data_IF_346103532722
#
_entry.id   IF_346103532722
#
_cell.length_a   1.000
_cell.length_b   1.000
_cell.length_c   1.000
_cell.angle_alpha   90.00
_cell.angle_beta   90.00
_cell.angle_gamma   90.00
#
_symmetry.space_group_name_H-M   'P 1'
#
loop_
_entity.id
_entity.type
_entity.pdbx_description
1 polymer ?
#
# COMPACT_ATOMS: atom_id res chain seq x y z
N UNK A 1 -61.51 23.66 2.22
CA UNK A 1 -60.28 23.24 1.65
C UNK A 1 -60.04 22.25 1.37
N UNK A 2 -60.24 22.58 -0.43
CA UNK A 2 -60.23 21.22 -1.75
C UNK A 2 -58.75 20.53 -0.96
N UNK A 3 -59.02 19.48 -1.22
CA UNK A 3 -57.94 18.74 -1.08
C UNK A 3 -56.56 18.66 -2.06
N UNK A 4 -55.41 18.77 -2.63
CA UNK A 4 -54.76 18.94 -3.59
C UNK A 4 -54.57 17.40 -4.40
N UNK A 5 -54.61 17.78 -5.68
CA UNK A 5 -55.63 16.33 -6.29
C UNK A 5 -54.76 15.61 -7.19
N UNK A 6 -53.49 15.94 -6.82
CA UNK A 6 -51.66 15.11 -7.22
C UNK A 6 -50.89 15.04 -6.26
N UNK A 7 -50.58 14.23 -5.88
CA UNK A 7 -49.51 14.36 -4.80
C UNK A 7 -47.92 13.03 -4.86
N UNK A 8 -47.33 13.24 -5.57
CA UNK A 8 -45.95 12.80 -6.01
C UNK A 8 -45.16 12.67 -4.94
N UNK A 9 -44.18 11.30 -4.42
CA UNK A 9 -43.51 10.87 -3.70
C UNK A 9 -41.65 10.82 -4.37
N UNK A 10 -40.59 11.53 -4.25
CA UNK A 10 -39.37 11.35 -4.40
C UNK A 10 -38.91 10.55 -2.80
N UNK A 11 -38.34 9.32 -2.57
CA UNK A 11 -37.79 9.15 -1.45
C UNK A 11 -38.48 9.45 -0.21
N UNK A 12 -37.86 10.05 1.00
CA UNK A 12 -39.14 11.10 1.61
C UNK A 12 -39.16 12.29 1.97
N UNK A 13 -39.35 12.93 0.47
CA UNK A 13 -39.87 13.94 0.07
C UNK A 13 -41.35 14.33 -0.79
N UNK A 14 -42.36 14.68 -0.33
CA UNK A 14 -43.45 15.03 -1.13
C UNK A 14 -43.57 16.22 -1.79
N UNK A 15 -44.20 16.24 -3.07
CA UNK A 15 -43.83 17.07 -4.26
C UNK A 15 -45.07 17.24 -5.24
N UNK A 16 -45.94 18.20 -4.98
CA UNK A 16 -47.72 19.08 -5.58
C UNK A 16 -47.21 20.15 -6.65
N UNK A 17 -48.92 19.90 -7.27
CA UNK A 17 -48.60 21.18 -8.13
C UNK A 17 -47.61 20.99 -9.30
N UNK A 18 -46.90 22.44 -9.53
CA UNK A 18 -45.40 22.46 -10.22
C UNK A 18 -44.20 21.95 -9.97
N UNK A 19 -44.02 21.18 -8.31
CA UNK A 19 -43.39 20.91 -7.78
C UNK A 19 -42.98 19.53 -8.24
N UNK A 20 -44.06 19.04 -8.99
CA UNK A 20 -44.04 17.47 -9.55
C UNK A 20 -43.13 17.83 -10.65
N UNK A 21 -41.68 16.89 -10.78
CA UNK A 21 -40.74 16.83 -11.38
C UNK A 21 -41.39 16.36 -12.78
N UNK A 22 -41.28 16.87 -14.01
CA UNK A 22 -41.68 16.45 -15.51
C UNK A 22 -40.60 14.87 -15.67
N UNK A 23 -39.86 14.45 -15.22
CA UNK A 23 -39.20 13.09 -15.23
C UNK A 23 -38.64 12.56 -13.60
N UNK A 24 -38.65 11.29 -14.11
CA UNK A 24 -38.23 10.31 -12.53
C UNK A 24 -36.75 10.27 -12.31
N UNK A 25 -36.47 10.46 -11.34
CA UNK A 25 -35.16 10.22 -11.52
C UNK A 25 -34.10 9.47 -11.74
N UNK A 26 -34.49 8.66 -12.06
CA UNK A 26 -33.99 7.04 -12.62
C UNK A 26 -33.71 7.69 -14.18
N UNK A 27 -35.20 8.04 -14.67
CA UNK A 27 -34.96 8.73 -16.45
C UNK A 27 -34.42 9.54 -16.51
N UNK A 28 -34.21 10.52 -14.97
CA UNK A 28 -32.99 11.61 -15.48
C UNK A 28 -31.75 11.19 -15.29
N UNK A 29 -31.53 10.15 -14.66
CA UNK A 29 -30.16 9.52 -14.71
C UNK A 29 -29.77 8.54 -15.70
N UNK A 30 -30.92 8.11 -16.75
CA UNK A 30 -30.16 7.30 -17.69
C UNK A 30 -30.37 8.21 -19.28
N UNK A 31 -30.28 8.99 -19.32
CA UNK A 31 -30.56 10.04 -20.12
C UNK A 31 -28.93 9.90 -20.45
N UNK A 32 -28.55 9.97 -22.23
CA UNK A 32 -27.31 10.33 -21.97
C UNK A 32 -27.03 11.92 -22.37
N UNK A 33 -25.73 12.11 -20.90
CA UNK A 33 -25.70 13.68 -20.76
C UNK A 33 -24.71 13.79 -21.86
N UNK A 34 -24.68 15.28 -22.48
CA UNK A 34 -23.47 15.59 -23.47
C UNK A 34 -22.17 15.83 -23.02
N UNK A 35 -21.84 16.22 -21.75
CA UNK A 35 -20.62 16.25 -21.28
C UNK A 35 -20.22 15.63 -20.19
N UNK A 36 -18.59 14.73 -19.92
CA UNK A 36 -18.32 14.13 -19.17
C UNK A 36 -17.25 15.23 -18.21
N UNK A 37 -16.81 16.22 -18.36
CA UNK A 37 -15.92 16.98 -17.71
C UNK A 37 -15.56 17.32 -16.28
N UNK A 38 -16.51 16.99 -15.51
CA UNK A 38 -16.77 16.19 -14.30
C UNK A 38 -16.05 14.89 -13.96
N UNK A 39 -15.48 14.24 -14.60
CA UNK A 39 -14.74 13.15 -14.75
C UNK A 39 -13.43 13.50 -14.31
N UNK A 40 -13.11 14.57 -14.40
CA UNK A 40 -11.84 15.81 -14.38
C UNK A 40 -11.39 16.48 -13.49
N UNK A 41 -12.56 17.02 -12.68
CA UNK A 41 -12.59 17.63 -11.75
C UNK A 41 -12.82 17.66 -9.96
N UNK A 42 -11.75 17.89 -9.76
CA UNK A 42 -11.62 17.38 -7.84
C UNK A 42 -12.57 16.95 -7.07
N UNK A 43 -14.17 17.47 -6.96
CA UNK A 43 -15.13 16.32 -6.35
C UNK A 43 -15.57 14.97 -6.47
N UNK A 44 -15.12 15.00 -8.20
CA UNK A 44 -14.97 13.62 -8.81
C UNK A 44 -14.02 13.13 -8.21
N UNK A 45 -12.95 13.82 -7.87
CA UNK A 45 -11.68 13.07 -7.64
C UNK A 45 -11.94 12.45 -6.18
N UNK A 46 -12.22 13.25 -5.39
CA UNK A 46 -12.68 12.77 -3.93
C UNK A 46 -13.20 11.55 -3.68
N UNK A 47 -14.42 11.21 -4.46
CA UNK A 47 -15.31 10.19 -4.76
C UNK A 47 -14.52 8.85 -5.25
N UNK A 48 -13.81 9.40 -5.93
CA UNK A 48 -12.83 8.04 -6.49
C UNK A 48 -11.66 7.80 -5.76
N UNK A 49 -11.04 8.99 -4.71
CA UNK A 49 -10.13 8.41 -3.73
C UNK A 49 -10.79 7.65 -2.90
N UNK A 50 -12.12 8.00 -2.23
CA UNK A 50 -12.98 7.16 -1.27
C UNK A 50 -13.31 5.93 -1.67
N UNK A 51 -13.27 5.95 -2.90
CA UNK A 51 -13.46 4.18 -3.37
C UNK A 51 -12.53 3.51 -3.28
N UNK A 52 -11.37 3.87 -4.19
CA UNK A 52 -10.02 3.23 -3.56
C UNK A 52 -9.71 3.05 -2.12
N UNK A 53 -9.52 3.79 -1.04
CA UNK A 53 -10.02 3.06 0.28
C UNK A 53 -11.05 2.23 0.34
N UNK A 54 -12.21 2.22 0.32
CA UNK A 54 -13.11 1.32 0.28
C UNK A 54 -12.71 -0.23 -0.20
N UNK A 55 -12.25 -0.34 -1.46
CA UNK A 55 -11.79 -1.55 -2.24
C UNK A 55 -10.75 -2.37 -1.17
N UNK A 56 -9.67 -0.62 -1.40
CA UNK A 56 -8.67 -1.37 -0.57
C UNK A 56 -9.01 -1.99 0.79
N UNK A 57 -9.72 -1.45 2.00
CA UNK A 57 -10.12 -1.93 3.30
C UNK A 57 -10.86 -2.90 2.84
N UNK A 58 -11.42 -3.27 2.13
CA UNK A 58 -12.29 -4.39 2.14
C UNK A 58 -11.62 -6.00 1.47
N UNK A 59 -10.26 -5.66 0.38
CA UNK A 59 -9.72 -6.66 -0.29
C UNK A 59 -9.25 -7.09 1.15
N UNK A 60 -8.44 -6.48 1.94
CA UNK A 60 -7.50 -6.65 3.04
C UNK A 60 -7.67 -7.23 4.58
N UNK A 61 -9.07 -7.00 4.46
CA UNK A 61 -9.96 -7.25 6.03
C UNK A 61 -9.61 -8.30 6.82
N UNK A 62 -9.13 -9.24 5.94
CA UNK A 62 -9.04 -10.85 6.46
C UNK A 62 -7.73 -11.08 6.40
N UNK A 63 -6.55 -10.41 6.02
CA UNK A 63 -5.39 -10.84 5.73
C UNK A 63 -4.50 -11.67 7.14
N UNK A 64 -4.91 -10.98 8.10
CA UNK A 64 -4.33 -11.45 9.08
C UNK A 64 -2.89 -10.77 9.56
N UNK A 65 -1.53 -11.25 9.72
CA UNK A 65 -0.32 -10.67 10.41
C UNK A 65 0.11 -10.30 9.33
N UNK A 66 0.60 -9.69 8.72
CA UNK A 66 1.41 -9.53 7.26
C UNK A 66 2.86 -8.97 7.48
N UNK A 67 3.48 -8.84 6.80
CA UNK A 67 5.27 -7.83 6.60
C UNK A 67 4.97 -7.86 5.31
N UNK A 68 5.17 -6.48 5.22
CA UNK A 68 5.44 -5.74 3.79
C UNK A 68 7.02 -5.69 3.68
N UNK A 69 7.04 -6.50 2.38
CA UNK A 69 8.43 -6.17 1.43
C UNK A 69 8.46 -5.15 0.46
N UNK A 70 9.59 -4.56 0.61
CA UNK A 70 10.02 -3.48 -0.26
C UNK A 70 11.78 -3.66 -0.97
N UNK A 71 11.52 -3.18 -2.45
CA UNK A 71 12.47 -3.27 -2.98
C UNK A 71 12.85 -2.81 -4.62
N UNK A 72 14.29 -3.23 -5.20
CA UNK A 72 13.91 -2.76 -6.67
C UNK A 72 13.26 -3.54 -7.83
N UNK A 73 12.33 -2.94 -8.53
CA UNK A 73 12.21 -3.61 -9.53
C UNK A 73 12.78 -4.27 -10.62
N UNK A 74 14.45 -3.47 -10.25
CA UNK A 74 15.31 -3.85 -12.15
C UNK A 74 16.15 -5.28 -11.29
N UNK A 75 15.95 -5.79 -9.90
CA UNK A 75 16.96 -6.81 -9.87
C UNK A 75 16.42 -7.96 -10.99
N UNK A 76 17.36 -8.58 -11.18
CA UNK A 76 17.06 -9.54 -12.18
C UNK A 76 17.33 -11.26 -10.83
N UNK A 77 16.07 -12.02 -11.73
CA UNK A 77 16.43 -13.88 -11.01
C UNK A 77 17.82 -14.02 -10.99
N UNK A 78 18.38 -14.04 -11.50
CA UNK A 78 19.90 -14.39 -11.15
C UNK A 78 20.89 -13.45 -9.90
N UNK A 79 20.44 -12.59 -10.12
CA UNK A 79 20.84 -11.60 -8.70
C UNK A 79 20.94 -12.86 -6.91
N UNK A 80 21.52 -12.50 -6.65
CA UNK A 80 21.98 -13.30 -5.10
C UNK A 80 20.86 -12.82 -4.13
N UNK A 81 20.75 -11.04 -4.49
CA UNK A 81 19.42 -10.66 -3.72
C UNK A 81 18.10 -10.92 -3.73
N UNK A 82 17.88 -11.48 -4.95
CA UNK A 82 16.67 -11.69 -5.22
C UNK A 82 15.99 -13.28 -4.74
N UNK A 83 17.38 -14.12 -4.69
CA UNK A 83 17.32 -15.44 -3.93
C UNK A 83 17.00 -15.15 -2.34
N UNK A 84 17.48 -14.13 -1.93
CA UNK A 84 17.48 -13.15 -0.40
C UNK A 84 15.77 -13.06 -0.21
N UNK A 85 15.53 -12.18 -0.85
CA UNK A 85 14.20 -11.90 -0.97
C UNK A 85 12.98 -13.09 -1.05
N UNK A 86 13.16 -13.91 -1.83
CA UNK A 86 12.42 -14.68 -2.41
C UNK A 86 12.53 -15.80 -1.18
N UNK A 87 13.65 -15.99 -0.30
CA UNK A 87 14.03 -16.76 0.89
C UNK A 87 13.21 -16.19 1.98
N UNK A 88 12.74 -14.87 1.85
CA UNK A 88 12.37 -13.78 3.40
C UNK A 88 10.74 -14.45 3.25
N UNK A 89 10.57 -14.36 2.07
CA UNK A 89 9.02 -14.70 1.45
C UNK A 89 8.78 -16.00 1.86
N UNK A 90 9.16 -16.88 1.53
CA UNK A 90 9.18 -18.56 2.57
C UNK A 90 9.30 -18.48 3.96
N UNK A 91 10.75 -17.78 4.69
CA UNK A 91 10.53 -17.72 5.90
C UNK A 91 9.26 -16.78 6.61
N UNK A 92 8.62 -16.04 6.36
CA UNK A 92 7.81 -15.22 6.49
C UNK A 92 6.19 -16.15 6.82
N UNK A 93 5.86 -16.83 5.27
CA UNK A 93 4.80 -18.11 5.53
C UNK A 93 5.17 -18.64 6.32
N UNK A 94 6.25 -19.55 6.89
CA UNK A 94 6.35 -20.61 7.76
C UNK A 94 6.25 -19.97 9.40
N UNK A 95 6.47 -18.63 9.45
CA UNK A 95 5.83 -17.93 10.83
C UNK A 95 4.53 -17.51 11.02
N UNK A 96 3.58 -17.96 9.67
CA UNK A 96 2.16 -17.68 9.13
C UNK A 96 1.84 -16.08 9.36
N UNK A 97 2.94 -15.66 8.36
CA UNK A 97 2.44 -14.10 8.00
C UNK A 97 2.36 -13.87 6.46
N UNK A 98 1.35 -12.98 6.04
CA UNK A 98 0.98 -13.00 4.68
C UNK A 98 2.26 -12.03 4.20
N UNK A 99 2.82 -12.02 3.33
CA UNK A 99 3.48 -11.28 2.37
C UNK A 99 3.23 -10.21 1.75
N UNK A 100 3.44 -8.71 2.00
CA UNK A 100 2.70 -7.51 1.15
C UNK A 100 4.14 -6.95 0.45
N UNK A 101 3.71 -7.12 -0.91
CA UNK A 101 4.98 -6.15 -1.81
C UNK A 101 3.88 -5.03 -2.70
N UNK A 102 4.74 -4.18 -3.77
CA UNK A 102 4.08 -3.18 -4.77
C UNK A 102 3.58 -3.82 -5.85
N UNK A 103 3.75 -5.33 -5.74
CA UNK A 103 3.20 -6.39 -6.96
C UNK A 103 3.79 -6.25 -8.25
N UNK A 104 5.08 -5.61 -8.34
CA UNK A 104 5.62 -5.50 -9.79
C UNK A 104 7.00 -6.84 -9.64
N UNK A 105 7.84 -6.38 -10.85
CA UNK A 105 8.98 -7.21 -11.10
C UNK A 105 10.39 -7.37 -10.01
N UNK A 106 11.39 -7.74 -10.12
CA UNK A 106 12.50 -7.72 -9.13
C UNK A 106 12.08 -8.59 -7.77
N UNK A 107 12.66 -7.23 -6.71
CA UNK A 107 12.82 -7.68 -5.30
C UNK A 107 11.33 -8.38 -4.69
N UNK A 108 10.04 -7.53 -5.63
CA UNK A 108 8.68 -7.70 -5.09
C UNK A 108 8.47 -8.57 -5.72
N UNK A 109 8.28 -9.13 -6.66
CA UNK A 109 8.39 -10.32 -7.56
C UNK A 109 8.78 -11.50 -6.74
N UNK A 110 10.63 -11.62 -6.08
CA UNK A 110 11.00 -12.29 -5.77
C UNK A 110 10.30 -12.77 -4.02
N UNK A 111 10.08 -11.86 -3.51
CA UNK A 111 9.08 -12.00 -2.21
C UNK A 111 7.59 -12.94 -2.63
N UNK A 112 7.11 -12.10 -3.06
CA UNK A 112 5.78 -12.72 -3.64
C UNK A 112 5.74 -14.84 -4.06
N UNK A 113 6.80 -14.70 -4.66
CA UNK A 113 7.11 -15.79 -5.40
C UNK A 113 7.33 -16.66 -4.04
N UNK A 114 8.37 -16.50 -3.00
CA UNK A 114 8.67 -17.12 -1.81
C UNK A 114 6.99 -17.24 -1.18
N UNK A 115 6.35 -16.49 -0.96
CA UNK A 115 5.06 -16.70 -0.36
C UNK A 115 4.19 -17.17 -0.73
N UNK A 116 3.95 -17.33 -2.44
CA UNK A 116 3.48 -18.27 -2.80
C UNK A 116 3.78 -19.26 -3.06
N UNK A 117 5.22 -20.01 -3.22
CA UNK A 117 5.76 -21.53 -3.35
C UNK A 117 5.44 -21.85 -1.76
N UNK A 118 5.27 -21.63 -1.12
CA UNK A 118 4.97 -22.12 0.78
C UNK A 118 3.83 -22.20 1.20
N UNK A 119 2.92 -21.59 -0.05
CA UNK A 119 1.36 -21.89 -0.35
C UNK A 119 0.69 -20.75 1.06
N UNK A 120 1.81 -19.62 1.15
CA UNK A 120 0.78 -18.87 1.99
C UNK A 120 -0.04 -17.26 1.07
N UNK A 121 -0.41 -16.65 1.69
CA UNK A 121 -0.98 -15.31 1.09
C UNK A 121 -0.26 -14.38 0.35
N UNK A 122 -0.03 -14.19 -0.53
CA UNK A 122 0.70 -13.30 -1.11
C UNK A 122 0.25 -12.16 -2.04
N UNK A 123 0.54 -11.16 -1.26
CA UNK A 123 -0.24 -9.86 -1.84
C UNK A 123 0.17 -8.85 -2.54
N UNK A 124 0.07 -8.55 -3.12
CA UNK A 124 0.54 -7.64 -4.64
C UNK A 124 -0.58 -6.45 -4.51
N UNK A 125 0.47 -4.91 -4.23
CA UNK A 125 -0.46 -3.78 -4.21
C UNK A 125 0.12 -2.78 -4.93
N UNK A 126 -0.58 -3.00 -6.33
CA UNK A 126 0.17 -2.19 -7.59
C UNK A 126 -0.26 -0.89 -7.87
N UNK A 127 -0.06 -0.03 -8.35
CA UNK A 127 -0.18 1.05 -8.99
C UNK A 127 0.33 1.63 -10.36
N UNK A 128 -0.72 2.14 -10.77
CA UNK A 128 -0.79 2.83 -12.35
C UNK A 128 0.43 3.47 -12.40
N UNK A 129 1.36 3.10 -13.67
CA UNK A 129 2.14 3.79 -13.72
C UNK A 129 2.52 3.71 -15.79
N UNK A 130 2.87 4.48 -16.22
CA UNK A 130 3.05 4.54 -17.81
C UNK A 130 3.50 3.58 -18.39
N UNK A 131 4.29 2.52 -17.70
CA UNK A 131 5.25 2.33 -18.68
C UNK A 131 5.54 0.50 -17.54
N UNK A 132 5.12 0.51 -16.58
CA UNK A 132 5.26 -0.66 -15.45
C UNK A 132 3.66 -0.83 -15.21
N UNK A 133 3.39 -1.86 -15.94
CA UNK A 133 2.12 -2.31 -15.66
C UNK A 133 1.98 -3.83 -15.24
N UNK A 134 1.04 -4.08 -14.48
CA UNK A 134 0.56 -4.89 -13.84
C UNK A 134 1.35 -6.10 -12.77
N UNK A 135 0.33 -7.00 -12.02
CA UNK A 135 0.95 -7.70 -10.93
C UNK A 135 1.50 -8.34 -11.37
N UNK A 136 3.00 -9.00 -10.47
CA UNK A 136 3.60 -10.35 -11.03
C UNK A 136 2.62 -11.99 -10.80
N UNK A 137 3.00 -13.08 -11.61
CA UNK A 137 2.51 -13.86 -11.62
C UNK A 137 2.23 -14.28 -10.26
N UNK A 138 2.71 -14.65 -9.17
CA UNK A 138 3.18 -14.95 -7.79
C UNK A 138 2.22 -14.10 -6.86
N UNK A 139 1.65 -13.34 -7.30
CA UNK A 139 0.57 -12.82 -6.25
C UNK A 139 -0.67 -13.45 -6.47
N UNK A 140 -1.59 -13.53 -5.19
CA UNK A 140 -2.50 -14.49 -5.11
C UNK A 140 -3.44 -13.55 -4.80
N UNK A 141 -3.50 -12.54 -4.07
CA UNK A 141 -4.81 -11.36 -3.84
C UNK A 141 -3.88 -10.23 -4.21
N UNK A 142 -4.61 -9.35 -5.19
CA UNK A 142 -3.93 -7.95 -5.78
C UNK A 142 -4.91 -7.26 -5.89
N UNK A 143 -4.61 -6.11 -5.43
CA UNK A 143 -5.07 -4.57 -5.52
C UNK A 143 -4.66 -3.46 -6.46
N UNK A 144 -4.47 -2.80 -7.41
CA UNK A 144 -4.65 -2.13 -8.28
C UNK A 144 -5.00 -0.46 -7.92
N UNK A 145 -3.91 0.35 -7.25
CA UNK A 145 -4.28 1.92 -7.02
C UNK A 145 -4.16 2.48 -8.04
N UNK A 146 -4.38 3.96 -8.29
CA UNK A 146 -4.23 5.06 -8.92
C UNK A 146 -3.67 5.96 -7.86
N UNK A 147 -4.35 6.70 -6.47
CA UNK A 147 -3.42 6.63 -6.02
C UNK A 147 -2.32 6.52 -5.05
N UNK A 148 -0.72 6.91 -5.00
CA UNK A 148 0.17 6.43 -4.21
C UNK A 148 -0.52 6.43 -2.70
N UNK A 149 -1.13 7.55 -2.42
CA UNK A 149 -1.05 7.80 -0.88
C UNK A 149 -2.19 6.77 0.05
N UNK A 150 -3.17 6.62 -0.90
CA UNK A 150 -3.93 5.19 -0.97
C UNK A 150 -3.60 4.01 -0.45
N UNK A 151 -2.34 3.67 -1.32
CA UNK A 151 -1.69 2.94 -1.34
C UNK A 151 -0.64 2.51 -0.51
N UNK A 152 -0.16 3.73 -0.14
CA UNK A 152 1.14 3.93 1.03
C UNK A 152 0.48 3.45 1.97
N UNK A 153 -1.10 3.96 2.21
CA UNK A 153 -2.09 4.04 3.76
C UNK A 153 -2.05 2.17 4.05
N UNK A 154 -2.12 1.30 2.94
CA UNK A 154 -2.38 -0.19 3.02
C UNK A 154 -1.41 -0.73 3.39
N UNK A 155 0.22 -0.44 3.02
CA UNK A 155 1.11 -1.36 3.49
C UNK A 155 1.79 -0.63 5.11
N UNK A 156 1.10 0.15 5.59
CA UNK A 156 1.51 0.84 6.87
C UNK A 156 0.19 -0.04 7.42
N UNK A 157 -1.07 0.09 7.25
CA UNK A 157 -2.10 -0.33 8.48
C UNK A 157 -2.49 -1.87 7.90
N UNK A 158 -2.01 -2.78 7.11
CA UNK A 158 -2.29 -4.09 7.12
C UNK A 158 -1.22 -4.73 7.07
N UNK A 159 0.60 -4.11 7.84
CA UNK A 159 1.66 -4.50 7.97
C UNK A 159 1.72 -4.60 9.51
N UNK A 160 3.09 -5.57 10.15
CA UNK A 160 3.28 -5.11 11.43
C UNK A 160 4.85 -4.74 11.26
N UNK A 161 5.32 -4.78 9.90
CA UNK A 161 7.06 -4.36 9.96
C UNK A 161 6.99 -4.22 8.68
N UNK A 162 8.24 -4.00 8.05
CA UNK A 162 8.64 -3.82 6.72
C UNK A 162 10.43 -4.38 7.07
N UNK A 163 10.73 -5.15 5.96
CA UNK A 163 11.27 -5.92 5.42
C UNK A 163 12.37 -5.09 3.79
N UNK A 164 13.01 -4.31 4.03
CA UNK A 164 13.40 -3.51 3.08
C UNK A 164 14.95 -3.71 1.98
N UNK A 165 14.47 -4.63 1.40
CA UNK A 165 15.93 -5.04 0.06
C UNK A 165 16.46 -4.23 -0.47
N UNK A 166 17.62 -3.67 -1.27
CA UNK A 166 17.93 -2.98 -1.97
C UNK A 166 17.31 -2.49 -2.93
N UNK A 167 16.96 -1.09 -3.21
CA UNK A 167 16.20 -0.16 -3.93
C UNK A 167 16.33 0.99 -4.45
N UNK A 168 15.32 1.28 -5.29
CA UNK A 168 15.46 3.13 -5.65
C UNK A 168 14.66 3.51 -4.65
N UNK A 169 14.34 5.28 -5.48
CA UNK A 169 13.84 6.13 -5.01
C UNK A 169 12.26 5.78 -4.52
N UNK A 170 11.40 4.57 -5.01
CA UNK A 170 10.34 3.78 -4.27
C UNK A 170 10.52 3.39 -3.08
N UNK A 171 11.80 2.38 -2.82
CA UNK A 171 12.07 1.66 -1.54
C UNK A 171 12.29 2.76 -0.92
N UNK A 172 13.31 3.79 -1.08
CA UNK A 172 13.67 5.53 0.01
C UNK A 172 12.63 6.20 0.49
N UNK A 173 11.21 5.98 -0.34
CA UNK A 173 9.89 7.00 -0.28
C UNK A 173 9.34 6.19 1.01
N UNK A 174 9.13 4.72 1.26
CA UNK A 174 8.37 3.84 2.04
C UNK A 174 9.64 3.90 3.50
N UNK A 175 10.85 3.22 2.94
CA UNK A 175 12.22 3.74 4.03
C UNK A 175 11.84 5.01 4.64
N UNK A 176 11.84 5.79 4.36
CA UNK A 176 11.47 7.43 5.25
C UNK A 176 10.39 7.61 5.85
N UNK A 177 9.35 7.49 4.87
CA UNK A 177 7.85 7.06 5.83
C UNK A 177 7.56 6.63 6.95
N UNK A 178 8.32 5.26 6.83
CA UNK A 178 8.31 4.82 7.68
C UNK A 178 9.09 5.13 9.24
N UNK A 179 9.59 5.46 9.01
CA UNK A 179 11.24 5.55 9.98
C UNK A 179 10.18 7.18 10.22
N UNK A 180 9.64 7.71 9.46
CA UNK A 180 8.74 9.07 10.57
C UNK A 180 7.85 8.95 11.23
N UNK A 181 7.42 7.74 10.61
CA UNK A 181 5.42 7.17 11.57
C UNK A 181 6.28 6.59 12.97
N UNK A 182 7.39 5.88 12.63
CA UNK A 182 7.65 5.71 13.99
C UNK A 182 8.08 6.77 14.77
N UNK A 183 9.10 7.76 14.40
CA UNK A 183 9.73 8.52 14.94
C UNK A 183 8.76 9.62 16.08
N UNK A 184 7.83 10.12 14.93
CA UNK A 184 6.22 10.33 15.46
C UNK A 184 5.98 9.81 16.40
N UNK A 185 5.62 8.59 16.53
CA UNK A 185 4.95 7.73 17.44
C UNK A 185 2.77 7.18 16.50
N UNK A 186 3.57 7.80 15.73
CA UNK A 186 1.89 7.80 14.51
C UNK A 186 1.65 6.06 14.49
N UNK A 187 2.67 5.43 14.40
CA UNK A 187 2.77 3.84 14.41
C UNK A 187 3.77 2.94 15.80
N UNK A 188 3.06 2.61 16.25
CA UNK A 188 4.17 1.80 17.52
C UNK A 188 4.29 0.57 17.49
N UNK A 189 6.04 0.03 17.57
CA UNK A 189 6.03 -1.55 17.42
C UNK A 189 6.31 -1.86 16.40
N UNK A 190 6.44 -1.42 15.32
CA UNK A 190 6.94 -1.22 14.22
C UNK A 190 8.36 -1.56 13.25
N UNK A 191 8.67 -2.46 13.34
CA UNK A 191 10.44 -2.93 12.91
C UNK A 191 10.40 -2.36 11.43
N UNK A 192 11.75 -1.81 11.56
CA UNK A 192 11.99 -1.65 9.83
C UNK A 192 13.49 -2.34 9.68
N UNK A 193 13.35 -3.38 9.17
CA UNK A 193 14.70 -3.94 8.63
C UNK A 193 15.33 -3.74 7.69
N UNK A 194 16.28 -3.27 7.04
CA UNK A 194 17.48 -3.07 6.06
C UNK A 194 18.38 -4.23 5.37
N UNK A 195 17.85 -4.69 4.45
CA UNK A 195 19.09 -6.45 3.96
C UNK A 195 20.10 -6.33 3.11
N UNK A 196 21.17 -6.53 3.66
CA UNK A 196 21.81 -6.04 2.70
C UNK A 196 22.95 -4.92 3.35
N UNK A 197 24.24 -4.98 4.06
CA UNK A 197 24.82 -4.18 4.92
C UNK A 197 25.65 -3.36 4.17
N UNK A 198 26.16 -3.86 2.73
CA UNK A 198 26.96 -3.45 2.20
C UNK A 198 26.40 -2.17 1.18
N UNK A 199 25.41 -2.37 1.19
CA UNK A 199 24.47 -1.52 0.46
C UNK A 199 23.72 0.05 1.06
N UNK A 200 23.56 -0.59 2.27
CA UNK A 200 23.19 0.24 3.10
C UNK A 200 23.82 1.08 4.21
N UNK A 201 24.93 0.57 4.58
CA UNK A 201 25.86 1.01 5.39
C UNK A 201 26.27 2.70 5.33
N UNK A 202 26.29 3.24 3.88
CA UNK A 202 26.58 4.65 3.35
C UNK A 202 25.42 5.66 3.52
N UNK A 203 24.07 5.07 3.57
CA UNK A 203 23.15 5.70 3.90
C UNK A 203 23.25 5.98 5.31
N UNK A 204 22.78 5.16 6.29
CA UNK A 204 23.05 4.89 7.66
C UNK A 204 24.32 5.58 8.92
N UNK A 205 25.44 5.97 7.99
CA UNK A 205 26.22 6.54 8.27
C UNK A 205 26.46 7.67 7.98
N UNK A 206 25.89 8.24 7.14
CA UNK A 206 25.50 9.86 6.62
C UNK A 206 24.17 10.27 7.54
N UNK A 207 23.63 9.32 7.92
CA UNK A 207 22.28 9.61 8.45
C UNK A 207 22.83 9.88 10.14
N UNK A 208 23.53 9.26 10.81
CA UNK A 208 24.72 9.10 12.14
C UNK A 208 25.56 10.47 11.64
N UNK A 209 26.45 10.82 10.99
CA UNK A 209 27.46 11.21 10.69
C UNK A 209 26.93 12.84 10.59
N UNK A 210 25.56 13.20 9.80
CA UNK A 210 25.21 14.20 9.30
C UNK A 210 23.94 14.90 10.10
N UNK A 211 22.84 13.94 10.08
CA UNK A 211 21.40 14.36 10.62
C UNK A 211 21.81 14.26 12.06
N UNK A 212 22.14 13.19 12.54
CA UNK A 212 22.37 13.49 14.08
C UNK A 212 23.39 14.46 14.58
N UNK A 213 24.42 14.58 14.04
CA UNK A 213 25.67 15.32 14.73
C UNK A 213 24.72 17.18 14.33
N UNK A 214 24.37 17.24 13.09
CA UNK A 214 23.38 18.57 13.28
C UNK A 214 21.96 18.47 13.87
N UNK A 215 21.87 17.81 14.55
CA UNK A 215 20.32 17.89 15.56
C UNK A 215 19.33 17.90 14.82
N UNK A 216 19.36 17.36 13.67
CA UNK A 216 18.08 17.31 12.74
C UNK A 216 17.32 15.79 12.97
N UNK A 217 18.31 14.89 13.99
CA UNK A 217 17.22 13.91 14.30
C UNK A 217 17.87 13.48 16.00
N UNK A 218 17.04 12.58 16.86
CA UNK A 218 17.80 12.25 18.05
C UNK A 218 18.81 11.45 17.60
N UNK A 219 19.86 10.68 18.83
CA UNK A 219 20.55 9.91 18.71
C UNK A 219 20.08 8.33 18.24
N UNK A 220 19.29 8.36 19.29
CA UNK A 220 18.27 6.97 18.94
C UNK A 220 17.54 6.38 18.10
N UNK A 221 17.24 7.49 16.81
CA UNK A 221 16.29 7.61 16.17
C UNK A 221 17.01 6.70 14.74
N UNK A 222 18.39 6.80 14.63
CA UNK A 222 19.24 5.48 13.49
C UNK A 222 18.97 4.34 14.08
N UNK A 223 18.60 3.74 15.66
CA UNK A 223 18.73 2.53 16.06
C UNK A 223 17.21 2.03 15.45
N UNK A 224 15.48 2.95 15.25
CA UNK A 224 15.30 2.14 13.99
C UNK A 224 15.47 1.44 12.82
N UNK A 225 16.42 2.01 11.99
CA UNK A 225 17.12 1.07 11.37
C UNK A 225 17.87 0.01 11.52
N UNK A 226 16.93 -1.12 11.30
CA UNK A 226 18.16 -2.40 11.76
C UNK A 226 18.56 -2.98 10.28
N UNK A 227 19.80 -3.21 10.48
CA UNK A 227 20.89 -3.52 9.03
C UNK A 227 21.39 -4.87 9.58
N UNK A 228 20.75 -5.84 8.39
CA UNK A 228 21.40 -7.19 8.80
C UNK A 228 21.55 -7.88 6.91
N UNK A 229 22.16 -8.73 7.16
CA UNK A 229 22.11 -9.75 5.59
C UNK A 229 21.95 -11.20 5.39
N UNK A 230 21.42 -11.18 7.06
CA UNK A 230 20.78 -12.72 6.95
C UNK A 230 19.53 -13.17 7.08
N UNK A 231 18.67 -13.49 5.92
CA UNK A 231 17.30 -13.80 5.54
C UNK A 231 16.37 -14.21 7.22
N UNK A 232 16.95 -15.34 7.87
CA UNK A 232 16.30 -15.66 8.93
C UNK A 232 16.49 -14.62 10.03
N UNK A 233 17.20 -13.70 10.09
CA UNK A 233 17.68 -12.90 10.83
C UNK A 233 17.03 -11.92 10.90
N UNK A 234 16.91 -11.49 9.13
CA UNK A 234 15.71 -10.15 9.09
C UNK A 234 14.23 -10.31 8.86
N UNK A 235 13.49 -11.57 8.75
CA UNK A 235 12.51 -12.17 9.31
C UNK A 235 12.32 -12.20 10.77
N UNK A 236 13.11 -12.99 11.49
CA UNK A 236 13.30 -12.92 13.33
C UNK A 236 12.86 -10.97 13.95
N UNK A 237 13.04 -10.57 13.33
CA UNK A 237 13.67 -8.79 13.61
C UNK A 237 12.09 -8.29 13.19
N UNK A 238 11.94 -8.71 12.16
CA UNK A 238 10.49 -7.77 11.44
C UNK A 238 9.24 -8.62 11.97
N UNK A 239 9.30 -9.60 12.98
CA UNK A 239 8.13 -10.47 13.11
C UNK A 239 8.22 -10.38 14.85
N UNK A 240 9.14 -10.10 15.48
CA UNK A 240 9.34 -9.80 17.10
C UNK A 240 9.61 -10.87 17.32
N UNK A 241 9.96 -12.04 16.81
CA UNK A 241 10.36 -13.40 17.29
C UNK A 241 12.02 -13.78 17.82
#
# INVERSE_FOLDING_TARGET
MTKPTHTYRRGSVVLRGDQIPRMTSDASLLQSDQSADWKHEDPWRVLRIQSEFVEGFEALAEVGPAISVFGSARTRPDDPLYECAQRIGELLVDRGYAVITGGGPGMMEAANRGAWEAGGTSIGLGIELPHEQGLNQWVNLGVNFRYFFARKTMFVKYSQGFIVMPGGFGTMDELFESATLVQTGKIRSFPVVLVGTDYWSGLVDWIRSSMVDAGMISPGDVDLLRVVDDPEQAVRLATGA
#
